data_IF_965766267500
#
_entry.id   IF_965766267500
#
_cell.length_a   1.000
_cell.length_b   1.000
_cell.length_c   1.000
_cell.angle_alpha   90.00
_cell.angle_beta   90.00
_cell.angle_gamma   90.00
#
_symmetry.space_group_name_H-M   'P 1'
#
loop_
_entity.id
_entity.type
_entity.pdbx_description
1 polymer ?
#
# COMPACT_ATOMS: atom_id res chain seq x y z
N UNK A 1 -71.52 -36.17 13.01
CA UNK A 1 -70.67 -36.02 13.79
C UNK A 1 -69.27 -35.19 13.44
N UNK A 2 -68.82 -34.52 13.02
CA UNK A 2 -67.59 -34.39 12.08
C UNK A 2 -66.26 -33.86 12.97
N UNK A 3 -65.21 -34.43 13.16
CA UNK A 3 -64.10 -34.22 13.95
C UNK A 3 -63.75 -32.75 14.03
N UNK A 4 -63.33 -32.04 14.64
CA UNK A 4 -62.65 -30.56 14.56
C UNK A 4 -61.72 -30.44 15.15
N UNK A 5 -60.63 -31.31 15.76
CA UNK A 5 -59.72 -31.01 16.43
C UNK A 5 -58.27 -30.95 15.85
N UNK A 6 -58.23 -30.88 14.32
CA UNK A 6 -57.24 -31.11 13.14
C UNK A 6 -56.54 -30.02 13.07
N UNK A 7 -57.81 -28.75 13.08
CA UNK A 7 -57.22 -27.78 11.87
C UNK A 7 -56.26 -26.65 12.94
N UNK A 8 -57.00 -26.50 14.37
CA UNK A 8 -56.26 -25.71 15.07
C UNK A 8 -54.54 -25.86 15.58
N UNK A 9 -54.40 -27.43 15.09
CA UNK A 9 -53.03 -27.61 15.68
C UNK A 9 -51.89 -27.59 14.55
N UNK A 10 -52.27 -27.22 13.05
CA UNK A 10 -51.57 -27.33 12.28
C UNK A 10 -51.94 -25.46 11.48
N UNK A 11 -52.16 -24.32 12.28
CA UNK A 11 -52.46 -23.44 12.60
C UNK A 11 -51.20 -22.69 13.26
N UNK A 12 -50.68 -23.13 14.10
CA UNK A 12 -49.89 -22.73 15.40
C UNK A 12 -48.49 -23.00 15.32
N UNK A 13 -48.48 -24.38 14.44
CA UNK A 13 -46.86 -24.75 13.99
C UNK A 13 -46.37 -23.69 12.25
N UNK A 14 -47.89 -23.52 11.40
CA UNK A 14 -46.71 -22.61 10.60
C UNK A 14 -46.70 -20.85 10.79
N UNK A 15 -47.54 -20.68 12.17
CA UNK A 15 -47.42 -19.10 12.63
C UNK A 15 -45.75 -18.96 13.43
N UNK A 16 -45.68 -20.25 14.03
CA UNK A 16 -44.44 -20.02 14.84
C UNK A 16 -42.95 -20.52 13.82
N UNK A 17 -43.26 -20.75 12.72
CA UNK A 17 -42.10 -21.01 11.20
C UNK A 17 -41.78 -20.04 10.87
N UNK A 18 -43.34 -19.19 10.68
CA UNK A 18 -42.84 -17.89 10.37
C UNK A 18 -42.16 -16.77 10.60
N UNK A 19 -42.75 -16.66 11.94
CA UNK A 19 -42.00 -16.02 13.18
C UNK A 19 -40.41 -16.17 13.12
N UNK A 20 -39.85 -17.34 13.29
CA UNK A 20 -38.55 -17.78 13.27
C UNK A 20 -38.12 -17.27 11.62
N UNK A 21 -38.52 -17.22 10.89
CA UNK A 21 -38.48 -16.88 9.69
C UNK A 21 -37.50 -15.87 8.99
N UNK A 22 -38.75 -14.73 10.06
CA UNK A 22 -38.54 -13.25 9.88
C UNK A 22 -37.37 -12.99 11.29
N UNK A 23 -37.10 -13.30 12.14
CA UNK A 23 -36.07 -13.40 12.62
C UNK A 23 -34.50 -13.33 12.13
N UNK A 24 -34.91 -14.66 11.41
CA UNK A 24 -33.76 -15.24 10.54
C UNK A 24 -33.45 -14.11 9.60
N UNK A 25 -34.00 -13.34 9.12
CA UNK A 25 -33.74 -12.11 8.10
C UNK A 25 -33.73 -10.56 8.45
N UNK A 26 -33.84 -10.74 9.86
CA UNK A 26 -33.57 -9.17 10.18
C UNK A 26 -32.13 -9.59 11.10
N UNK A 27 -31.16 -11.08 11.44
CA UNK A 27 -30.08 -11.49 11.85
C UNK A 27 -29.11 -11.10 11.37
N UNK A 28 -28.45 -9.62 11.80
CA UNK A 28 -27.40 -9.11 11.84
C UNK A 28 -26.30 -9.00 10.87
N UNK A 29 -26.48 -7.88 10.36
CA UNK A 29 -25.76 -6.93 9.57
C UNK A 29 -24.77 -6.20 10.32
N UNK A 30 -23.74 -7.06 11.48
CA UNK A 30 -23.22 -6.32 12.00
C UNK A 30 -21.73 -5.86 10.96
N UNK A 31 -22.27 -4.49 10.77
CA UNK A 31 -21.40 -3.91 9.29
C UNK A 31 -19.80 -3.89 10.02
N UNK A 32 -18.66 -4.74 10.33
CA UNK A 32 -17.60 -4.60 10.95
C UNK A 32 -17.23 -3.42 9.95
N UNK A 33 -17.41 -1.98 10.45
CA UNK A 33 -16.57 -0.91 10.31
C UNK A 33 -15.60 -0.85 10.95
N UNK A 34 -14.63 -1.50 9.68
CA UNK A 34 -12.91 -1.16 10.24
C UNK A 34 -12.95 0.52 10.44
N UNK A 35 -12.25 0.49 11.86
CA UNK A 35 -12.01 1.82 12.15
C UNK A 35 -10.87 2.66 11.20
N UNK A 36 -11.28 3.43 10.59
CA UNK A 36 -10.45 3.98 9.79
C UNK A 36 -9.20 4.35 10.57
N UNK A 37 -7.89 4.01 9.83
CA UNK A 37 -6.96 3.99 10.62
C UNK A 37 -6.69 5.70 11.26
N UNK A 38 -6.25 5.98 12.47
CA UNK A 38 -6.11 6.93 12.76
C UNK A 38 -4.58 7.64 12.39
N UNK A 39 -4.17 8.61 11.13
CA UNK A 39 -3.59 9.29 10.65
C UNK A 39 -2.57 9.96 11.67
N UNK A 40 -1.63 9.18 12.36
CA UNK A 40 -1.11 11.13 12.86
C UNK A 40 -0.37 12.08 12.34
N UNK A 41 -0.23 13.29 12.92
CA UNK A 41 0.09 14.57 11.99
C UNK A 41 1.58 14.34 11.35
N UNK A 42 1.32 15.01 9.58
CA UNK A 42 2.57 14.63 9.41
C UNK A 42 3.64 15.92 10.11
N UNK A 43 5.02 15.51 10.66
CA UNK A 43 5.88 14.65 10.15
C UNK A 43 5.85 13.41 10.68
N UNK A 44 5.56 12.26 9.75
CA UNK A 44 5.60 10.48 10.26
C UNK A 44 6.57 10.05 10.28
N UNK A 45 7.52 9.85 11.90
CA UNK A 45 8.95 9.04 12.03
C UNK A 45 8.27 7.80 11.41
N UNK A 46 9.72 7.07 10.90
CA UNK A 46 9.44 5.47 10.74
C UNK A 46 10.76 4.53 10.45
N UNK A 47 10.56 3.59 11.85
CA UNK A 47 11.66 2.62 12.25
C UNK A 47 11.95 1.40 11.70
N UNK A 48 10.45 1.09 10.87
CA UNK A 48 10.40 -0.57 10.30
C UNK A 48 9.10 -0.63 9.66
N UNK A 49 8.77 -1.70 8.88
CA UNK A 49 8.05 -1.87 8.07
C UNK A 49 6.78 -1.94 8.19
N UNK A 50 5.99 -1.77 9.35
CA UNK A 50 4.96 -1.68 9.91
C UNK A 50 4.66 -0.40 9.92
N UNK A 51 5.39 0.36 10.19
CA UNK A 51 5.32 2.06 10.65
C UNK A 51 5.03 2.73 9.25
N UNK A 52 6.49 2.17 8.23
CA UNK A 52 6.52 2.63 6.74
C UNK A 52 4.92 2.66 6.18
N UNK A 53 4.57 1.40 5.92
CA UNK A 53 3.17 1.15 5.74
C UNK A 53 1.90 1.86 6.33
N UNK A 54 2.28 2.17 7.39
CA UNK A 54 1.03 3.07 8.15
C UNK A 54 1.08 4.40 7.71
N UNK A 55 2.21 4.47 7.85
CA UNK A 55 2.44 6.48 7.00
C UNK A 55 2.29 6.29 5.65
N UNK A 56 2.40 5.33 4.86
CA UNK A 56 2.24 5.90 3.82
C UNK A 56 0.50 5.40 3.18
N UNK A 57 -0.24 4.45 4.51
CA UNK A 57 -1.28 4.29 4.11
C UNK A 57 -2.48 5.91 4.50
N UNK A 58 -1.62 6.54 5.36
CA UNK A 58 -1.92 7.75 5.63
C UNK A 58 -1.71 9.10 5.21
N UNK A 59 -0.79 9.03 4.25
CA UNK A 59 -0.50 9.57 3.05
C UNK A 59 -1.37 9.75 1.99
N UNK A 60 -1.62 8.08 1.94
CA UNK A 60 -2.80 7.59 0.63
C UNK A 60 -4.11 8.37 0.79
N UNK A 61 -4.82 8.93 1.41
CA UNK A 61 -6.04 9.57 2.28
C UNK A 61 -6.12 10.97 2.69
N UNK A 62 -5.08 11.47 2.27
CA UNK A 62 -4.69 13.01 2.81
C UNK A 62 -5.40 14.20 1.34
N UNK A 63 -6.53 14.54 1.80
CA UNK A 63 -6.93 15.52 0.98
C UNK A 63 -6.19 17.37 1.07
N UNK A 64 -5.49 17.17 2.33
CA UNK A 64 -5.17 18.31 2.64
C UNK A 64 -3.81 19.09 1.61
N UNK A 65 -3.52 19.90 0.80
CA UNK A 65 -2.25 20.23 -0.27
C UNK A 65 -1.38 20.90 0.57
N UNK A 66 -0.67 19.92 0.30
CA UNK A 66 0.99 20.83 0.61
C UNK A 66 1.60 19.33 0.85
N UNK A 67 3.17 19.62 0.59
CA UNK A 67 4.21 18.56 0.65
C UNK A 67 4.09 18.41 2.74
N UNK A 68 3.77 16.72 2.47
CA UNK A 68 3.61 15.79 3.86
C UNK A 68 4.95 15.16 3.94
N UNK A 69 5.25 14.86 4.63
CA UNK A 69 6.86 14.23 5.05
C UNK A 69 7.11 12.89 5.89
N UNK A 70 7.80 12.04 5.40
CA UNK A 70 8.08 10.42 6.44
C UNK A 70 9.25 10.61 6.33
N UNK A 71 9.74 10.42 7.52
CA UNK A 71 11.27 10.52 7.66
C UNK A 71 11.69 8.73 8.84
N UNK A 72 12.89 8.39 8.16
CA UNK A 72 13.70 7.10 8.65
C UNK A 72 14.32 7.84 9.59
N UNK A 73 13.76 6.59 11.11
CA UNK A 73 14.60 7.06 12.05
C UNK A 73 15.63 6.10 11.96
N UNK A 74 15.47 4.75 11.51
CA UNK A 74 16.81 3.54 11.29
C UNK A 74 16.38 2.83 9.68
N UNK A 75 17.15 1.84 9.46
CA UNK A 75 17.03 0.89 8.45
C UNK A 75 15.64 0.60 8.36
N UNK A 76 15.16 -0.11 7.47
CA UNK A 76 14.00 -0.66 7.17
C UNK A 76 14.57 -1.21 6.25
N UNK A 77 14.30 -3.01 7.26
CA UNK A 77 14.17 -4.29 5.90
C UNK A 77 12.67 -4.82 5.49
N UNK A 78 12.11 -4.88 4.66
CA UNK A 78 10.99 -5.66 4.18
C UNK A 78 10.77 -6.79 4.09
N UNK A 79 10.46 -7.41 4.57
CA UNK A 79 9.48 -8.97 4.54
C UNK A 79 8.41 -9.37 3.57
N UNK A 80 7.89 -7.84 2.61
CA UNK A 80 7.14 -8.14 2.07
C UNK A 80 7.56 -6.54 1.17
N UNK A 81 6.54 -6.43 -0.01
CA UNK A 81 6.58 -5.11 -0.81
C UNK A 81 5.93 -4.16 -0.08
N UNK A 82 6.61 -2.75 -0.05
CA UNK A 82 6.25 -2.32 0.95
C UNK A 82 4.88 -1.37 0.17
N UNK A 83 3.58 -0.82 1.06
CA UNK A 83 2.52 -0.31 1.01
C UNK A 83 2.60 0.63 -0.57
N UNK A 84 1.67 0.68 -1.67
CA UNK A 84 1.80 1.65 -2.60
C UNK A 84 1.57 2.94 -1.84
N UNK A 85 2.54 3.52 -2.60
CA UNK A 85 2.11 5.25 -2.51
C UNK A 85 0.83 5.49 -3.68
N UNK A 86 0.19 5.88 -3.56
CA UNK A 86 -1.09 6.49 -4.08
C UNK A 86 -2.22 7.71 -3.60
N UNK A 87 -1.86 9.12 -3.82
CA UNK A 87 -2.45 10.05 -3.19
C UNK A 87 -2.42 10.80 -4.88
N UNK A 88 -3.89 10.91 -5.47
CA UNK A 88 -4.46 11.59 -6.29
C UNK A 88 -5.40 12.71 -6.26
N UNK A 89 -5.10 13.54 -4.53
CA UNK A 89 -5.63 15.17 -4.95
C UNK A 89 -4.45 15.55 -5.11
N UNK A 90 -5.27 16.64 -5.76
CA UNK A 90 -4.22 17.82 -6.29
C UNK A 90 -3.57 19.01 -5.28
N UNK A 91 -2.50 19.03 -5.90
CA UNK A 91 -1.40 19.97 -4.61
C UNK A 91 -1.20 18.91 -3.10
N UNK A 92 -1.56 17.83 -3.40
CA UNK A 92 -0.79 17.12 -2.14
C UNK A 92 0.57 16.19 -2.68
N UNK A 93 1.62 15.95 -1.88
CA UNK A 93 2.74 15.86 -2.19
C UNK A 93 3.73 15.44 -1.32
N UNK A 94 4.23 13.82 -1.53
CA UNK A 94 5.02 13.13 -0.40
C UNK A 94 6.28 13.61 -0.33
N UNK A 95 7.37 13.85 0.63
CA UNK A 95 8.54 13.97 0.64
C UNK A 95 9.17 12.55 2.07
N UNK A 96 9.79 11.51 1.28
CA UNK A 96 10.45 10.57 2.08
C UNK A 96 11.86 11.17 1.86
N UNK A 97 12.06 11.54 3.60
CA UNK A 97 13.61 11.89 4.39
C UNK A 97 14.08 10.23 4.63
N UNK A 98 15.42 10.28 3.80
CA UNK A 98 15.83 9.02 4.37
C UNK A 98 16.88 8.96 5.69
N UNK A 99 17.45 10.10 5.79
CA UNK A 99 18.33 10.40 6.76
C UNK A 99 19.95 9.96 6.75
N UNK A 100 19.64 9.66 5.65
CA UNK A 100 21.21 8.31 4.94
C UNK A 100 20.49 6.72 5.83
N UNK A 101 19.58 6.31 5.98
CA UNK A 101 19.10 5.33 6.36
C UNK A 101 18.78 4.61 4.98
N UNK A 102 19.29 3.14 5.45
CA UNK A 102 18.10 1.91 3.95
C UNK A 102 17.11 1.69 4.18
N UNK A 103 16.81 1.46 2.71
CA UNK A 103 15.12 0.75 2.78
C UNK A 103 15.63 -0.41 1.87
N UNK A 104 15.70 -1.57 2.53
CA UNK A 104 16.23 -2.73 1.64
C UNK A 104 14.81 -3.84 1.52
N UNK A 105 14.89 -4.56 0.22
CA UNK A 105 13.82 -5.33 -0.02
C UNK A 105 14.07 -6.45 0.04
N UNK A 106 15.26 -6.92 1.25
CA UNK A 106 15.32 -8.32 1.89
C UNK A 106 15.63 -9.11 1.31
N UNK A 107 15.83 -8.93 0.01
CA UNK A 107 15.81 -10.49 -1.19
C UNK A 107 14.61 -10.79 -1.22
N UNK A 108 13.78 -10.37 -0.45
CA UNK A 108 12.75 -11.51 -0.70
C UNK A 108 11.60 -11.17 -2.18
N UNK A 109 11.33 -12.43 -2.63
CA UNK A 109 10.68 -12.30 -3.89
C UNK A 109 9.23 -11.65 -4.17
N UNK A 110 9.52 -10.09 -4.86
CA UNK A 110 8.13 -9.52 -4.90
C UNK A 110 8.19 -8.54 -3.85
N UNK A 111 9.29 -8.38 -3.34
CA UNK A 111 9.77 -7.61 -2.45
C UNK A 111 10.32 -6.14 -3.11
N UNK A 112 9.26 -5.05 -3.79
CA UNK A 112 9.55 -3.67 -3.70
C UNK A 112 9.77 -3.03 -2.99
N UNK A 113 11.19 -1.88 -2.69
CA UNK A 113 10.90 -0.93 -1.62
C UNK A 113 9.75 0.40 -2.09
N UNK A 114 9.32 0.59 -3.48
CA UNK A 114 8.43 1.87 -3.35
C UNK A 114 7.97 1.53 -4.78
N UNK A 115 6.61 1.09 -4.73
CA UNK A 115 5.92 1.13 -5.90
C UNK A 115 4.58 2.57 -5.59
N UNK A 116 5.18 3.52 -7.17
CA UNK A 116 4.44 4.89 -6.92
C UNK A 116 3.61 5.03 -7.98
N UNK A 117 2.17 5.53 -7.87
CA UNK A 117 0.86 5.83 -8.60
C UNK A 117 0.14 6.81 -8.90
N UNK A 118 0.29 7.44 -9.68
CA UNK A 118 -0.43 8.52 -9.88
C UNK A 118 -0.08 9.89 -8.59
N UNK A 119 1.16 9.76 -8.19
CA UNK A 119 1.42 10.35 -6.88
C UNK A 119 2.86 11.71 -7.57
N UNK A 120 2.79 12.32 -6.83
CA UNK A 120 3.94 13.72 -6.70
C UNK A 120 4.68 13.18 -5.51
N UNK A 121 5.92 12.50 -5.64
CA UNK A 121 6.99 11.99 -4.32
C UNK A 121 8.35 12.33 -4.63
N UNK A 122 9.04 13.01 -3.65
CA UNK A 122 10.37 13.72 -3.59
C UNK A 122 11.12 11.87 -2.61
N UNK A 123 12.11 11.31 -3.11
CA UNK A 123 12.93 10.97 -2.21
C UNK A 123 14.43 11.26 -1.99
N UNK A 124 14.68 11.63 -0.70
CA UNK A 124 16.02 12.30 -0.56
C UNK A 124 16.62 11.45 0.20
N UNK A 125 18.16 11.50 0.48
CA UNK A 125 19.30 11.12 1.28
C UNK A 125 18.87 9.55 1.68
N UNK A 126 18.60 8.42 0.85
CA UNK A 126 18.19 7.12 0.90
C UNK A 126 18.69 6.18 0.52
N UNK A 127 19.08 5.23 0.88
CA UNK A 127 19.80 4.12 0.20
C UNK A 127 18.37 3.11 -0.28
N UNK A 128 18.41 2.67 -1.54
CA UNK A 128 17.46 1.60 -1.64
C UNK A 128 18.36 0.82 -2.55
N UNK A 129 17.87 -0.83 -1.69
CA UNK A 129 18.81 -1.69 -2.11
C UNK A 129 17.86 -3.00 -2.03
N UNK A 130 18.59 -4.79 -2.77
CA UNK A 130 17.83 -5.64 -2.28
C UNK A 130 16.57 -5.98 -2.03
N UNK A 131 15.93 -4.51 -3.76
CA UNK A 131 14.49 -5.08 -4.05
C UNK A 131 14.94 -5.97 -5.40
N UNK A 132 13.78 -7.35 -4.89
CA UNK A 132 13.72 -8.08 -5.68
C UNK A 132 12.19 -8.50 -6.51
N UNK A 133 12.07 -8.44 -7.82
CA UNK A 133 10.30 -8.76 -8.61
C UNK A 133 10.73 -9.24 -9.87
N UNK A 134 9.85 -10.22 -9.85
CA UNK A 134 9.68 -11.17 -10.96
C UNK A 134 8.71 -9.68 -12.26
N UNK A 135 8.73 -8.98 -12.02
CA UNK A 135 8.42 -7.88 -13.13
C UNK A 135 9.27 -6.70 -13.46
N UNK A 136 9.31 -5.53 -12.81
CA UNK A 136 10.26 -4.30 -13.66
C UNK A 136 10.03 -3.32 -12.67
N UNK A 137 11.51 -2.68 -12.65
CA UNK A 137 11.93 -1.80 -11.50
C UNK A 137 12.15 -2.52 -9.94
N UNK A 138 13.28 -3.27 -10.01
CA UNK A 138 13.05 -4.19 -8.54
C UNK A 138 13.50 -2.79 -7.22
N UNK A 139 13.99 -2.34 -7.41
CA UNK A 139 13.88 -0.71 -6.57
C UNK A 139 12.39 -0.25 -6.08
N UNK A 140 12.33 0.79 -7.16
CA UNK A 140 11.58 1.70 -7.51
C UNK A 140 10.41 1.57 -9.27
N UNK A 141 9.47 1.66 -8.98
CA UNK A 141 8.13 1.38 -9.91
C UNK A 141 7.26 2.77 -9.75
N UNK A 142 7.38 3.69 -10.83
CA UNK A 142 6.57 4.57 -10.61
C UNK A 142 5.80 4.72 -12.37
N UNK A 143 4.42 4.73 -12.02
CA UNK A 143 3.46 4.53 -13.13
C UNK A 143 2.63 6.20 -13.20
N UNK A 144 2.15 6.80 -14.03
CA UNK A 144 1.78 8.49 -14.04
C UNK A 144 1.63 9.41 -12.89
N UNK A 145 2.90 9.11 -12.17
CA UNK A 145 3.58 10.29 -11.37
C UNK A 145 4.85 10.99 -11.49
N UNK A 146 4.89 11.70 -10.37
CA UNK A 146 6.28 12.42 -10.75
C UNK A 146 7.13 12.32 -9.91
N UNK A 147 8.46 11.70 -9.90
CA UNK A 147 9.39 11.30 -8.91
C UNK A 147 10.62 12.22 -8.94
N UNK A 148 10.96 12.69 -7.81
CA UNK A 148 12.13 13.82 -7.55
C UNK A 148 13.34 12.56 -6.81
N UNK A 149 15.00 12.56 -7.42
CA UNK A 149 15.64 11.73 -6.43
C UNK A 149 16.66 12.77 -5.99
N UNK A 150 17.02 13.17 -4.58
CA UNK A 150 17.72 13.59 -4.09
C UNK A 150 18.85 12.90 -3.29
N UNK A 151 19.83 12.43 -4.02
CA UNK A 151 21.06 12.39 -2.92
C UNK A 151 20.83 10.76 -2.63
N UNK A 152 20.13 10.33 -3.32
CA UNK A 152 19.81 8.78 -3.36
C UNK A 152 21.04 7.57 -3.64
N UNK A 153 20.89 6.83 -3.48
CA UNK A 153 22.03 5.44 -3.89
C UNK A 153 20.74 4.27 -4.27
N UNK A 154 20.62 3.52 -5.42
CA UNK A 154 19.81 3.08 -5.77
C UNK A 154 20.96 1.79 -6.21
N UNK A 155 20.97 0.41 -5.61
CA UNK A 155 21.84 -0.43 -5.83
C UNK A 155 21.32 -2.12 -5.44
N UNK A 156 21.99 -2.97 -6.14
CA UNK A 156 21.97 -4.31 -5.82
C UNK A 156 20.58 -4.39 -5.99
N UNK A 157 19.44 -3.67 -7.10
CA UNK A 157 17.70 -4.20 -6.88
C UNK A 157 18.16 -5.34 -8.01
N UNK A 158 17.32 -6.22 -8.21
CA UNK A 158 16.88 -7.76 -9.60
C UNK A 158 15.69 -7.16 -9.43
N UNK A 159 15.30 -7.32 -11.16
CA UNK A 159 14.21 -7.59 -11.86
C UNK A 159 14.04 -8.65 -12.70
N UNK A 160 13.74 -9.67 -12.05
CA UNK A 160 13.43 -11.37 -13.25
C UNK A 160 12.02 -11.06 -13.98
N UNK A 161 12.29 -10.82 -15.46
CA UNK A 161 11.30 -11.17 -16.44
C UNK A 161 12.20 -12.29 -17.34
N UNK A 162 10.44 -13.33 -17.45
CA UNK A 162 10.87 -14.98 -18.56
C UNK A 162 10.17 -14.12 -19.68
N UNK A 163 9.59 -13.40 -19.83
CA UNK A 163 9.46 -12.14 -21.13
C UNK A 163 10.40 -10.99 -21.23
N UNK A 164 10.99 -11.06 -22.68
CA UNK A 164 11.88 -10.78 -23.29
C UNK A 164 12.52 -9.28 -23.36
N UNK A 165 11.25 -8.66 -22.83
CA UNK A 165 11.31 -6.77 -22.77
C UNK A 165 11.82 -6.88 -20.96
N UNK A 166 13.23 -6.64 -20.99
CA UNK A 166 13.91 -6.27 -19.93
C UNK A 166 13.34 -5.00 -19.11
N UNK A 167 13.12 -5.16 -18.18
CA UNK A 167 13.08 -3.84 -17.19
C UNK A 167 13.69 -3.85 -16.28
N UNK A 168 15.02 -2.64 -16.09
CA UNK A 168 15.73 -3.04 -15.07
C UNK A 168 15.47 -3.12 -13.89
N UNK A 169 16.62 -3.95 -13.27
CA UNK A 169 16.31 -4.08 -11.55
C UNK A 169 15.97 -2.52 -10.52
N UNK A 170 16.66 -1.42 -11.44
CA UNK A 170 16.66 -0.14 -10.63
C UNK A 170 15.05 -0.06 -10.63
N UNK A 171 15.27 1.32 -12.05
CA UNK A 171 14.10 1.51 -11.90
C UNK A 171 13.32 1.72 -13.02
N UNK A 172 11.72 1.08 -12.64
CA UNK A 172 10.69 1.19 -13.72
C UNK A 172 9.68 2.50 -13.60
N UNK A 173 10.29 3.01 -15.03
CA UNK A 173 9.31 4.64 -15.42
C UNK A 173 8.29 4.15 -16.51
N UNK A 174 7.08 4.33 -16.28
CA UNK A 174 5.45 4.61 -17.23
C UNK A 174 4.97 5.58 -16.89
N UNK A 175 4.89 6.77 -18.25
CA UNK A 175 3.95 7.84 -18.14
C UNK A 175 4.31 8.78 -17.01
N UNK A 176 5.50 8.93 -16.69
CA UNK A 176 5.83 9.69 -15.54
C UNK A 176 7.32 10.99 -15.80
N UNK A 177 7.47 11.51 -14.86
CA UNK A 177 7.94 12.49 -15.18
C UNK A 177 9.59 12.26 -13.92
N UNK A 178 10.47 11.89 -14.18
CA UNK A 178 11.62 12.16 -13.43
C UNK A 178 13.00 12.50 -13.29
N UNK A 179 12.93 13.58 -11.97
CA UNK A 179 14.30 14.49 -11.63
C UNK A 179 15.38 13.53 -11.26
N UNK A 180 16.90 13.31 -11.47
CA UNK A 180 17.65 12.69 -10.44
C UNK A 180 18.54 13.52 -10.09
N UNK A 181 18.75 13.95 -8.96
CA UNK A 181 19.94 14.90 -8.56
C UNK A 181 21.13 14.28 -7.50
N UNK A 182 21.96 14.37 -7.47
CA UNK A 182 23.32 14.15 -7.33
C UNK A 182 22.84 12.94 -6.45
N UNK A 183 22.17 11.61 -6.92
CA UNK A 183 21.93 10.59 -6.85
C UNK A 183 23.16 9.59 -7.88
N UNK A 184 22.77 8.59 -7.56
CA UNK A 184 23.67 7.13 -8.27
C UNK A 184 22.55 5.88 -8.12
N UNK A 185 22.65 5.52 -9.67
CA UNK A 185 21.65 4.46 -9.93
C UNK A 185 22.55 3.60 -10.73
N UNK A 186 22.75 2.46 -9.81
CA UNK A 186 23.79 1.58 -10.64
C UNK A 186 23.94 -0.21 -10.17
N UNK A 187 24.54 -0.87 -10.67
CA UNK A 187 24.71 -2.20 -9.83
C UNK A 187 23.03 -2.83 -9.86
N UNK A 188 22.23 -2.60 -10.72
CA UNK A 188 20.85 -2.63 -10.48
C UNK A 188 21.02 -3.82 -12.16
N UNK A 189 19.98 -5.14 -11.60
CA UNK A 189 19.69 -6.32 -12.53
C UNK A 189 18.74 -6.58 -13.21
#
# INVERSE_FOLDING_TARGET
MLNQPLLFKRSVIILSILFCLILLLFGITAVLQASQPVCPIFPIDVANELELNEAITCFNVLTDPGTHQINFTGDIFLTTAAQTISNTTSGVALLVNGDNHTLSGGTVMDARPFTIQSSQVTIKDLTITEGFVTDAGGAISATNSTLDLQRTLILGNYAYSDTVTTRGGGLYLSNSTTTITESFVGYNQ
#
